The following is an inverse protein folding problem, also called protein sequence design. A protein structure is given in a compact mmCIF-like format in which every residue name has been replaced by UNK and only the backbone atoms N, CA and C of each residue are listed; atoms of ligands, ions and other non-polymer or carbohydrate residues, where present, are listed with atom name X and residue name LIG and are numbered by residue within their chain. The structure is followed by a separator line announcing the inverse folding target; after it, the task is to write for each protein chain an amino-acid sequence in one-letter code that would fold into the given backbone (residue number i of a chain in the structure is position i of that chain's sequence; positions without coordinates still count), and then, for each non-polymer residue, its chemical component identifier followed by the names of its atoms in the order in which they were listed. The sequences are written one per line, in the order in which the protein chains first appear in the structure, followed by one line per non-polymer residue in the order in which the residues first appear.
data_IF_223781055382
#
_entry.id   IF_223781055382
#
_cell.length_a   1.000
_cell.length_b   1.000
_cell.length_c   1.000
_cell.angle_alpha   90.00
_cell.angle_beta   90.00
_cell.angle_gamma   90.00
#
_symmetry.space_group_name_H-M   'P 1'
#
loop_
_entity.id
_entity.type
_entity.pdbx_description
1 polymer ?
#
# COMPACT_ATOMS: atom_id res chain seq x y z
N UNK A 1 7.47 -18.76 -1.74
CA UNK A 1 6.82 -17.47 -2.35
C UNK A 1 7.78 -16.70 -3.09
N UNK A 2 7.13 -16.18 -4.43
CA UNK A 2 7.66 -14.86 -5.13
C UNK A 2 7.10 -13.71 -5.56
N UNK A 3 7.78 -12.54 -5.48
CA UNK A 3 6.99 -11.37 -5.31
C UNK A 3 5.95 -11.36 -6.63
N UNK A 4 6.82 -12.28 -7.77
CA UNK A 4 5.72 -12.17 -8.65
C UNK A 4 4.67 -13.03 -8.93
N UNK A 5 4.68 -14.36 -8.56
CA UNK A 5 3.89 -14.99 -8.01
C UNK A 5 2.79 -14.36 -6.72
N UNK A 6 2.97 -13.10 -5.88
CA UNK A 6 1.89 -12.45 -5.00
C UNK A 6 1.53 -11.75 -5.86
N UNK A 7 1.86 -10.55 -6.63
CA UNK A 7 1.14 -10.23 -7.56
C UNK A 7 0.18 -10.23 -8.33
N UNK A 8 0.49 -12.03 -8.32
CA UNK A 8 -0.63 -13.11 -9.69
C UNK A 8 -2.04 -13.32 -8.37
N UNK A 9 -2.25 -13.22 -7.40
CA UNK A 9 -2.54 -13.87 -6.30
C UNK A 9 -4.11 -12.93 -6.64
N UNK A 10 -5.47 -13.51 -5.85
CA UNK A 10 -6.64 -12.98 -6.19
C UNK A 10 -7.05 -12.32 -4.97
N UNK A 11 -7.16 -11.17 -5.22
CA UNK A 11 -7.33 -9.96 -4.03
C UNK A 11 -7.83 -10.38 -3.08
N UNK A 12 -7.25 -11.24 -1.69
CA UNK A 12 -7.96 -11.54 -0.62
C UNK A 12 -6.43 -11.48 0.80
N UNK A 13 -7.06 -11.03 1.50
CA UNK A 13 -6.26 -10.52 2.59
C UNK A 13 -5.45 -11.64 3.03
N UNK A 14 -4.27 -11.61 2.74
CA UNK A 14 -2.69 -12.15 2.98
C UNK A 14 -1.72 -11.91 3.42
N UNK A 15 -0.60 -12.77 3.74
CA UNK A 15 0.73 -12.09 4.69
C UNK A 15 1.42 -13.07 3.87
N UNK A 16 2.87 -12.76 3.68
CA UNK A 16 3.82 -13.39 3.54
C UNK A 16 5.00 -13.35 4.69
N UNK A 17 5.47 -14.64 4.86
CA UNK A 17 6.50 -14.57 6.15
C UNK A 17 7.64 -15.29 5.99
N UNK A 18 8.75 -14.76 5.95
CA UNK A 18 10.05 -15.63 5.04
C UNK A 18 9.45 -16.40 3.91
N UNK A 19 9.00 -15.89 2.72
CA UNK A 19 8.81 -17.04 1.68
C UNK A 19 7.34 -17.72 2.10
N UNK A 20 6.46 -17.90 3.56
CA UNK A 20 5.48 -18.60 3.37
C UNK A 20 4.07 -18.09 3.43
N UNK A 21 3.25 -18.35 2.81
CA UNK A 21 1.96 -17.78 2.55
C UNK A 21 1.05 -17.96 4.22
N UNK A 22 0.92 -17.11 4.56
CA UNK A 22 -0.21 -16.65 6.20
C UNK A 22 -1.16 -16.43 5.93
N UNK A 23 -2.34 -17.20 5.80
CA UNK A 23 -3.89 -16.31 5.66
C UNK A 23 -3.81 -15.23 7.01
N UNK A 24 -4.82 -14.16 6.55
CA UNK A 24 -4.92 -13.15 7.61
C UNK A 24 -6.33 -13.53 8.43
N UNK A 25 -6.05 -13.13 9.70
CA UNK A 25 -7.24 -13.51 10.27
C UNK A 25 -8.87 -13.15 9.50
N UNK A 26 -10.10 -13.88 10.28
CA UNK A 26 -10.81 -13.27 9.38
C UNK A 26 -11.47 -12.39 9.81
N UNK A 27 -11.81 -10.98 9.81
CA UNK A 27 -12.54 -10.09 9.98
C UNK A 27 -13.29 -9.15 10.60
N UNK A 28 -14.00 -9.33 11.92
CA UNK A 28 -15.48 -9.04 12.02
C UNK A 28 -15.82 -7.39 11.95
N UNK A 29 -16.88 -7.58 11.96
CA UNK A 29 -17.40 -5.83 11.99
C UNK A 29 -16.64 -5.20 13.09
N UNK A 30 -16.20 -5.55 14.33
CA UNK A 30 -15.88 -4.34 15.77
C UNK A 30 -14.26 -4.59 15.46
N UNK A 31 -14.08 -5.62 14.69
CA UNK A 31 -12.20 -5.21 14.07
C UNK A 31 -12.17 -4.25 13.28
N UNK A 32 -12.76 -4.62 12.25
CA UNK A 32 -12.95 -3.49 11.19
C UNK A 32 -13.29 -1.93 12.21
N UNK A 33 -14.02 -2.08 12.59
CA UNK A 33 -14.54 -0.19 13.48
C UNK A 33 -13.68 0.25 14.30
N UNK A 34 -13.06 -1.13 14.97
CA UNK A 34 -11.88 -0.25 15.79
C UNK A 34 -10.35 0.32 14.64
N UNK A 35 -10.23 -0.65 13.81
CA UNK A 35 -8.70 0.04 13.11
C UNK A 35 -9.41 1.27 12.17
N UNK A 36 -11.05 1.55 12.00
CA UNK A 36 -11.38 3.04 11.32
C UNK A 36 -11.02 4.07 12.38
N UNK A 37 -11.41 4.05 13.07
CA UNK A 37 -11.16 4.80 14.69
C UNK A 37 -10.13 5.23 15.18
N UNK A 38 -8.80 3.90 15.20
CA UNK A 38 -7.74 4.49 15.45
C UNK A 38 -7.12 5.19 14.45
N UNK A 39 -7.04 4.70 13.14
CA UNK A 39 -6.46 5.47 11.90
C UNK A 39 -7.26 6.41 12.17
N UNK A 40 -8.26 7.30 11.80
CA UNK A 40 -8.68 8.30 12.03
C UNK A 40 -7.64 8.66 13.40
N UNK A 41 -7.67 8.37 14.64
CA UNK A 41 -7.54 8.98 15.42
C UNK A 41 -6.10 9.28 15.72
N UNK A 42 -5.04 8.40 14.99
CA UNK A 42 -3.79 8.68 14.57
C UNK A 42 -3.37 9.96 13.50
N UNK A 43 -4.07 10.10 12.66
CA UNK A 43 -4.18 11.10 11.35
C UNK A 43 -4.45 12.05 11.91
N UNK A 44 -5.79 12.39 12.73
CA UNK A 44 -5.50 13.65 13.23
C UNK A 44 -4.91 14.33 14.64
N UNK A 45 -4.10 13.00 14.97
CA UNK A 45 -2.88 13.49 16.24
C UNK A 45 -1.74 13.66 15.27
N UNK A 46 -1.04 13.09 14.83
CA UNK A 46 0.23 13.01 14.14
C UNK A 46 0.22 14.07 12.54
N UNK A 47 0.96 15.55 12.87
CA UNK A 47 0.66 16.40 11.50
C UNK A 47 1.96 16.35 10.90
N UNK A 48 2.49 15.34 11.16
CA UNK A 48 3.82 15.43 10.29
C UNK A 48 4.01 14.35 9.89
N UNK A 49 2.92 12.97 10.01
CA UNK A 49 2.91 11.21 9.86
C UNK A 49 1.44 11.41 9.33
N UNK A 50 1.06 10.30 8.46
CA UNK A 50 -0.11 9.54 7.73
C UNK A 50 -0.77 8.85 8.52
N UNK A 51 -1.71 8.29 8.79
CA UNK A 51 -2.06 6.83 8.84
C UNK A 51 -2.91 6.07 8.26
N UNK A 52 -2.23 4.81 7.83
CA UNK A 52 -3.28 4.24 6.42
C UNK A 52 -3.61 2.83 7.12
N UNK A 53 -4.67 2.22 7.12
CA UNK A 53 -5.39 0.92 7.12
C UNK A 53 -5.39 -0.06 6.29
N UNK A 54 -4.64 -1.23 6.87
CA UNK A 54 -4.84 -1.89 6.14
C UNK A 54 -3.99 -2.29 5.09
N UNK A 55 -2.83 -1.42 4.75
CA UNK A 55 -2.00 -2.01 3.65
C UNK A 55 -0.87 -2.57 3.76
N UNK A 56 -0.79 -3.33 2.13
CA UNK A 56 0.45 -4.32 1.97
C UNK A 56 1.60 -3.66 2.58
N UNK A 57 2.96 -4.12 3.10
CA UNK A 57 3.78 -3.79 3.13
C UNK A 57 5.44 -4.73 3.07
N UNK A 58 5.60 -4.42 1.75
CA UNK A 58 7.01 -5.38 1.36
C UNK A 58 7.87 -4.56 2.06
N UNK A 59 8.52 -6.06 3.23
CA UNK A 59 9.78 -5.95 3.82
C UNK A 59 10.74 -6.16 3.58
N UNK A 60 10.96 -7.45 2.73
CA UNK A 60 12.28 -7.79 1.96
C UNK A 60 11.30 -8.53 0.61
N UNK A 61 12.73 -8.91 -0.50
CA UNK A 61 11.92 -9.79 -1.37
C UNK A 61 11.96 -11.33 -1.08
N UNK A 62 13.70 -11.09 -0.44
CA UNK A 62 14.41 -12.49 0.08
C UNK A 62 15.30 -12.57 1.08
N UNK A 63 14.26 -13.55 1.79
CA UNK A 63 12.81 -14.79 1.17
C UNK A 63 11.61 -13.55 1.75
N UNK A 64 11.06 -13.22 0.71
CA UNK A 64 10.01 -13.06 0.45
C UNK A 64 9.06 -12.75 2.22
N UNK A 65 8.83 -11.48 2.45
CA UNK A 65 8.66 -11.25 3.31
C UNK A 65 7.32 -9.70 3.66
N UNK A 66 6.01 -10.02 3.27
CA UNK A 66 4.91 -9.21 2.81
C UNK A 66 3.82 -9.04 4.11
N UNK A 67 3.90 -8.24 4.97
CA UNK A 67 2.50 -7.51 5.98
C UNK A 67 1.38 -7.20 5.85
N UNK A 68 0.41 -7.05 6.16
CA UNK A 68 -0.74 -6.46 5.98
C UNK A 68 -1.14 -5.79 7.33
N UNK A 69 -0.20 -4.27 8.45
CA UNK A 69 -0.77 -4.03 9.57
C UNK A 69 -2.56 -3.55 9.52
N UNK A 70 -2.89 -3.99 10.98
CA UNK A 70 -3.76 -3.07 10.96
C UNK A 70 -4.43 -1.79 10.69
N UNK A 71 -3.12 -0.74 11.48
CA UNK A 71 -2.74 0.19 10.79
C UNK A 71 -1.35 0.54 10.54
N UNK A 72 -0.39 1.29 9.66
CA UNK A 72 0.46 1.45 8.90
C UNK A 72 0.72 3.01 9.46
N UNK A 73 1.53 3.88 10.76
CA UNK A 73 1.78 5.19 10.73
C UNK A 73 3.73 5.14 9.88
N UNK A 74 3.40 6.13 8.61
CA UNK A 74 4.16 6.63 8.45
C UNK A 74 4.32 7.89 7.93
N UNK A 75 5.75 8.64 7.57
CA UNK A 75 6.19 10.35 7.01
C UNK A 75 5.93 10.30 5.00
N UNK A 76 6.13 11.54 5.14
CA UNK A 76 6.24 11.96 3.42
C UNK A 76 6.01 11.08 2.32
N UNK A 77 4.19 11.18 2.37
CA UNK A 77 3.38 10.58 0.75
C UNK A 77 3.11 12.53 0.82
N UNK A 78 3.86 13.47 -0.09
CA UNK A 78 3.19 14.65 -0.20
C UNK A 78 2.44 14.72 -1.06
N UNK A 79 1.46 15.32 -0.47
CA UNK A 79 -0.18 15.14 -1.44
C UNK A 79 0.42 16.04 -2.79
N UNK A 80 0.75 15.92 -4.11
CA UNK A 80 1.21 16.73 -5.21
C UNK A 80 0.51 17.90 -5.69
N UNK A 81 -0.93 17.35 -5.02
CA UNK A 81 -2.04 17.68 -5.66
C UNK A 81 -2.96 16.86 -6.63
N UNK A 82 -4.03 17.24 -7.28
CA UNK A 82 -4.37 15.98 -8.69
C UNK A 82 -4.27 16.29 -10.12
N UNK A 83 -3.37 15.67 -10.51
CA UNK A 83 -2.81 15.73 -11.69
C UNK A 83 -3.85 14.31 -12.71
N UNK A 84 -3.75 15.40 -14.25
CA UNK A 84 -3.94 14.31 -15.11
C UNK A 84 -2.88 14.08 -16.22
N UNK A 85 -3.06 13.26 -17.12
CA UNK A 85 -2.10 13.08 -18.38
C UNK A 85 -0.87 13.33 -17.66
N UNK A 86 0.02 13.81 -18.61
CA UNK A 86 1.87 13.46 -17.99
C UNK A 86 2.55 14.22 -17.28
N UNK A 87 2.86 13.74 -16.05
CA UNK A 87 3.56 14.32 -14.69
C UNK A 87 5.07 14.04 -14.67
N UNK A 88 5.67 14.85 -14.08
CA UNK A 88 7.17 15.14 -14.41
C UNK A 88 7.40 15.14 -12.85
N UNK A 89 7.96 13.96 -11.92
CA UNK A 89 8.32 13.81 -10.81
C UNK A 89 10.08 14.20 -10.51
N UNK A 90 10.64 15.12 -9.49
CA UNK A 90 11.90 14.45 -9.52
C UNK A 90 12.18 13.66 -8.79
N UNK A 91 13.15 12.71 -9.16
CA UNK A 91 13.24 11.56 -8.34
C UNK A 91 14.64 11.97 -7.86
N UNK A 92 15.18 12.12 -7.11
CA UNK A 92 17.17 12.10 -6.59
C UNK A 92 17.71 13.22 -7.49
N UNK A 93 16.67 14.10 -7.93
CA UNK A 93 17.21 14.91 -9.06
C UNK A 93 17.67 14.81 -10.40
N UNK A 94 16.65 13.33 -10.94
CA UNK A 94 16.33 12.68 -12.05
C UNK A 94 14.83 12.80 -12.39
N UNK A 95 14.67 13.60 -13.35
CA UNK A 95 12.79 13.83 -13.60
C UNK A 95 12.67 12.56 -14.56
N UNK A 96 11.64 11.74 -13.49
CA UNK A 96 10.38 10.74 -14.41
C UNK A 96 9.18 11.13 -14.39
N UNK A 97 8.96 10.75 -15.97
CA UNK A 97 7.52 11.56 -16.65
C UNK A 97 6.98 9.96 -16.18
N UNK A 98 5.90 10.16 -16.09
CA UNK A 98 4.48 9.16 -15.93
C UNK A 98 3.91 9.62 -16.48
N UNK A 99 2.61 8.85 -17.24
CA UNK A 99 1.54 8.95 -18.13
C UNK A 99 0.13 8.21 -17.10
N UNK A 100 -0.28 9.55 -16.37
CA UNK A 100 -0.97 8.73 -15.30
C UNK A 100 -2.46 8.26 -15.86
N UNK A 101 -2.44 9.07 -17.21
CA UNK A 101 -3.33 8.69 -18.20
C UNK A 101 -3.31 6.82 -18.36
N UNK A 102 -2.49 6.80 -19.08
CA UNK A 102 -1.93 5.18 -19.57
C UNK A 102 -2.62 4.17 -18.19
N UNK A 103 -1.85 4.52 -16.52
CA UNK A 103 -2.10 3.92 -15.06
C UNK A 103 -3.48 3.67 -14.94
N UNK A 104 -4.41 4.85 -15.67
CA UNK A 104 -5.68 4.31 -14.76
C UNK A 104 -6.36 3.99 -16.24
N UNK A 105 -6.04 3.86 -17.69
CA UNK A 105 -6.47 2.64 -18.66
C UNK A 105 -6.47 1.02 -17.90
N UNK A 106 -8.09 0.50 -18.10
CA UNK A 106 -8.09 -1.00 -18.05
C UNK A 106 -6.55 -2.33 -18.27
N UNK A 107 -5.85 -1.14 -19.15
CA UNK A 107 -4.89 -1.85 -19.43
C UNK A 107 -3.37 -2.10 -18.99
N UNK A 108 -3.25 -1.19 -18.36
CA UNK A 108 -2.21 -0.98 -16.83
C UNK A 108 -2.60 -1.47 -15.61
N UNK A 109 -3.73 -2.11 -15.53
CA UNK A 109 -4.44 -2.98 -14.21
C UNK A 109 -4.19 -3.85 -14.61
N UNK A 110 -3.40 -4.84 -15.21
CA UNK A 110 -3.76 -6.39 -15.60
C UNK A 110 -2.06 -6.11 -14.98
N UNK A 111 -1.53 -7.34 -14.57
CA UNK A 111 -0.10 -7.28 -14.05
C UNK A 111 0.22 -8.38 -14.99
#
# INVERSE_FOLDING_TARGET
MTLDVWAAMPQNRAEVAGGVLVASPLLDTRHQMAVTRLAYWLDERLTELAAFAGVELLLAEEPLTIRVPDVLVDGEYENFGEHTGKVSLDFDGTPLTLDLDALTTRHAQRP
#
